data_IF_395495227616
#
_entry.id   IF_395495227616
#
_cell.length_a   1.000
_cell.length_b   1.000
_cell.length_c   1.000
_cell.angle_alpha   90.00
_cell.angle_beta   90.00
_cell.angle_gamma   90.00
#
_symmetry.space_group_name_H-M   'P 1'
#
loop_
_entity.id
_entity.type
_entity.pdbx_description
1 polymer ?
#
# COMPACT_ATOMS: atom_id res chain seq x y z
N UNK A 1 -53.87 -26.87 12.63
CA UNK A 1 -52.94 -27.73 13.07
C UNK A 1 -51.80 -27.02 14.37
N UNK A 2 -52.23 -28.37 14.99
CA UNK A 2 -51.29 -27.99 16.54
C UNK A 2 -49.80 -27.16 16.70
N UNK A 3 -49.53 -27.02 17.62
CA UNK A 3 -49.85 -26.57 18.95
C UNK A 3 -48.48 -25.87 19.34
N UNK A 4 -48.68 -25.78 20.46
CA UNK A 4 -47.57 -24.49 21.88
C UNK A 4 -45.71 -24.57 21.20
N UNK A 5 -45.41 -23.79 22.28
CA UNK A 5 -45.61 -23.04 23.60
C UNK A 5 -44.82 -22.35 24.04
N UNK A 6 -44.73 -21.10 24.81
CA UNK A 6 -45.12 -20.92 26.33
C UNK A 6 -43.35 -21.59 26.84
N UNK A 7 -42.70 -20.49 27.68
CA UNK A 7 -42.95 -19.49 28.59
C UNK A 7 -41.53 -18.64 28.85
N UNK A 8 -41.63 -17.58 28.95
CA UNK A 8 -42.07 -16.47 30.21
C UNK A 8 -41.35 -17.12 31.84
N UNK A 9 -40.38 -15.87 32.19
CA UNK A 9 -40.57 -15.52 33.50
C UNK A 9 -39.31 -14.75 34.35
N UNK A 10 -39.74 -13.57 35.01
CA UNK A 10 -39.48 -12.49 36.02
C UNK A 10 -37.92 -12.03 36.47
N UNK A 11 -37.89 -11.00 35.94
CA UNK A 11 -38.65 -9.93 37.64
C UNK A 11 -36.99 -9.99 38.38
N UNK A 12 -36.60 -9.28 39.01
CA UNK A 12 -35.72 -8.76 40.29
C UNK A 12 -34.43 -9.11 40.91
N UNK A 13 -33.71 -8.07 40.47
CA UNK A 13 -33.20 -7.38 41.84
C UNK A 13 -32.16 -7.34 42.29
N UNK A 14 -31.34 -5.69 42.55
CA UNK A 14 -30.67 -5.71 43.69
C UNK A 14 -29.26 -5.30 43.22
N UNK A 15 -28.70 -3.91 42.80
CA UNK A 15 -27.28 -3.12 43.59
C UNK A 15 -26.87 -3.95 45.01
N UNK A 16 -26.04 -4.13 44.97
CA UNK A 16 -25.05 -4.18 46.35
C UNK A 16 -23.58 -3.57 46.01
N UNK A 17 -22.91 -2.75 46.16
CA UNK A 17 -21.46 -2.83 46.73
C UNK A 17 -20.69 -3.24 47.15
N UNK A 18 -19.58 -3.66 47.49
CA UNK A 18 -18.97 -3.40 48.37
C UNK A 18 -17.92 -4.45 48.59
N UNK A 19 -16.21 -4.51 47.96
CA UNK A 19 -15.09 -4.69 49.27
C UNK A 19 -14.68 -6.34 49.17
N UNK A 20 -13.58 -6.09 48.64
CA UNK A 20 -12.54 -6.89 48.85
C UNK A 20 -12.10 -8.85 49.54
N UNK A 21 -11.73 -9.30 48.37
CA UNK A 21 -11.35 -10.75 48.73
C UNK A 21 -10.81 -11.43 47.83
N UNK A 22 -9.58 -11.29 48.11
CA UNK A 22 -8.27 -11.92 47.34
C UNK A 22 -8.48 -13.65 47.50
N UNK A 23 -8.75 -14.30 46.16
CA UNK A 23 -7.80 -15.75 46.03
C UNK A 23 -8.22 -16.31 45.24
N UNK A 24 -7.46 -16.61 43.69
CA UNK A 24 -7.48 -17.44 42.73
C UNK A 24 -8.13 -16.96 41.74
N UNK A 25 -7.43 -17.45 40.88
CA UNK A 25 -7.58 -17.93 39.13
C UNK A 25 -7.62 -17.41 38.43
N UNK A 26 -7.07 -17.08 36.87
CA UNK A 26 -7.08 -16.99 35.76
C UNK A 26 -6.67 -15.17 35.40
N UNK A 27 -5.68 -15.00 35.50
CA UNK A 27 -5.23 -13.66 34.97
C UNK A 27 -5.28 -13.70 33.43
N UNK A 28 -6.00 -13.57 32.61
CA UNK A 28 -6.67 -13.38 31.27
C UNK A 28 -6.43 -11.60 31.18
N UNK A 29 -4.90 -11.43 31.10
CA UNK A 29 -4.09 -10.18 31.30
C UNK A 29 -3.71 -10.22 29.16
N UNK A 30 -5.34 -9.86 28.84
CA UNK A 30 -4.89 -9.34 27.62
C UNK A 30 -4.00 -8.34 27.18
N UNK A 31 -3.22 -8.95 26.61
CA UNK A 31 -1.96 -8.09 25.93
C UNK A 31 -2.41 -7.50 25.11
N UNK A 32 -2.49 -6.33 24.96
CA UNK A 32 -1.85 -4.96 24.53
C UNK A 32 -1.09 -5.01 23.63
N UNK A 33 -0.66 -6.27 22.96
CA UNK A 33 0.25 -5.97 21.28
C UNK A 33 -0.01 -4.80 21.09
N UNK A 34 1.54 -3.47 21.80
CA UNK A 34 1.84 -2.29 20.98
C UNK A 34 1.96 -2.58 19.50
N UNK A 35 1.23 -2.61 19.11
CA UNK A 35 1.55 -2.21 17.18
C UNK A 35 2.19 -1.20 16.92
N UNK A 36 3.06 -1.57 16.70
CA UNK A 36 4.33 0.03 16.18
C UNK A 36 3.51 -0.70 15.06
N UNK A 37 2.71 0.81 14.74
CA UNK A 37 2.27 1.50 13.07
C UNK A 37 3.67 1.50 12.60
N UNK A 38 4.12 1.21 11.42
CA UNK A 38 4.53 1.87 10.62
C UNK A 38 3.89 2.24 8.90
N UNK A 39 4.52 3.19 8.90
CA UNK A 39 3.82 3.93 7.57
C UNK A 39 4.14 3.59 6.42
N UNK A 40 3.40 3.86 5.21
CA UNK A 40 3.48 3.94 4.18
C UNK A 40 3.48 5.62 3.28
N UNK A 41 4.63 6.43 2.77
CA UNK A 41 4.66 7.57 2.22
C UNK A 41 4.15 7.33 0.90
N UNK A 42 3.29 8.90 1.01
CA UNK A 42 2.64 9.06 -0.11
C UNK A 42 3.86 10.50 -0.58
N UNK A 43 4.02 10.54 -2.04
CA UNK A 43 4.63 11.46 -2.61
C UNK A 43 4.00 12.33 -3.73
N UNK A 44 4.13 13.54 -4.15
CA UNK A 44 3.03 14.33 -5.27
C UNK A 44 4.14 15.44 -5.78
N UNK A 45 4.14 15.76 -6.97
CA UNK A 45 5.15 16.90 -7.90
C UNK A 45 4.79 18.26 -7.74
N UNK A 46 5.74 18.91 -6.99
CA UNK A 46 5.61 20.81 -6.62
C UNK A 46 5.76 21.27 -8.03
N UNK A 47 6.06 22.39 -7.65
CA UNK A 47 5.84 23.65 -8.92
C UNK A 47 7.24 23.41 -9.53
N UNK A 48 8.69 22.77 -8.50
CA UNK A 48 9.67 22.66 -8.68
C UNK A 48 9.77 21.23 -9.65
N UNK A 49 8.85 20.48 -10.24
CA UNK A 49 9.04 19.31 -10.69
C UNK A 49 9.68 18.52 -9.72
N UNK A 50 9.81 18.49 -8.66
CA UNK A 50 10.32 17.35 -7.27
C UNK A 50 9.50 16.51 -6.88
N UNK A 51 9.40 15.38 -6.20
CA UNK A 51 8.80 14.67 -5.47
C UNK A 51 8.96 15.12 -3.75
N UNK A 52 7.63 15.55 -3.42
CA UNK A 52 7.34 15.73 -2.54
C UNK A 52 6.72 15.26 -1.47
N UNK A 53 6.07 14.77 -0.03
CA UNK A 53 5.74 14.43 0.67
C UNK A 53 3.97 14.91 0.73
N UNK A 54 3.28 13.79 0.50
CA UNK A 54 1.87 14.42 0.18
C UNK A 54 0.62 13.85 1.31
N UNK A 55 1.55 13.13 2.13
CA UNK A 55 1.10 11.91 3.23
C UNK A 55 1.45 10.77 3.58
N UNK A 56 0.32 10.40 4.46
CA UNK A 56 0.89 8.56 4.87
C UNK A 56 -0.51 8.08 5.16
N UNK A 57 0.29 6.77 4.73
CA UNK A 57 -1.28 5.68 5.15
C UNK A 57 -0.02 4.50 6.39
N UNK A 58 -1.14 4.65 7.50
CA UNK A 58 -0.80 3.45 8.95
C UNK A 58 -0.77 2.15 8.26
N UNK A 59 0.34 1.26 8.48
CA UNK A 59 -0.09 0.11 7.95
C UNK A 59 0.53 -0.72 8.89
N UNK A 60 -0.68 -2.26 9.80
CA UNK A 60 0.02 -3.00 10.41
C UNK A 60 0.86 -3.68 9.84
N UNK A 61 2.01 -3.89 10.92
CA UNK A 61 2.81 -4.92 10.24
C UNK A 61 2.57 -5.98 9.80
N UNK A 62 1.81 -7.19 10.38
CA UNK A 62 1.51 -8.42 10.73
C UNK A 62 1.26 -8.59 8.86
N UNK A 63 1.10 -7.71 8.23
CA UNK A 63 0.86 -7.74 6.69
C UNK A 63 1.97 -8.14 6.28
N UNK A 64 1.52 -8.76 4.92
CA UNK A 64 2.54 -9.46 3.82
C UNK A 64 3.02 -7.76 2.67
N UNK A 65 4.38 -8.31 2.64
CA UNK A 65 4.90 -7.02 1.22
C UNK A 65 3.92 -6.68 0.53
N UNK A 66 3.24 -7.73 0.43
CA UNK A 66 2.07 -7.34 -1.02
C UNK A 66 1.09 -7.02 -0.70
N UNK A 67 0.19 -7.11 0.37
CA UNK A 67 -0.47 -6.48 0.88
C UNK A 67 -0.07 -5.04 1.52
N UNK A 68 0.64 -5.13 1.33
CA UNK A 68 1.10 -3.58 2.50
C UNK A 68 1.60 -2.18 0.73
N UNK A 69 1.98 -3.29 -0.12
CA UNK A 69 1.72 -2.38 -1.81
C UNK A 69 0.67 -2.81 -1.68
N UNK A 70 -0.38 -3.30 -2.27
CA UNK A 70 -1.46 -3.07 -2.76
C UNK A 70 -2.49 -2.04 -1.92
N UNK A 71 -2.44 -1.74 -0.65
CA UNK A 71 -2.67 -0.33 -0.24
C UNK A 71 -2.37 0.76 -0.60
N UNK A 72 -1.08 0.86 -1.20
CA UNK A 72 -0.64 1.76 -1.39
C UNK A 72 -0.84 1.87 -2.96
N UNK A 73 -1.14 1.03 -3.57
CA UNK A 73 -1.92 1.37 -4.93
C UNK A 73 -3.15 1.37 -4.84
N UNK A 74 -3.80 1.06 -4.20
CA UNK A 74 -5.14 1.54 -3.79
C UNK A 74 -5.12 2.90 -4.24
N UNK A 75 -4.60 3.16 -2.89
CA UNK A 75 -4.17 5.23 -2.27
C UNK A 75 -4.32 5.71 -3.56
N UNK A 76 -3.04 5.25 -4.21
CA UNK A 76 -2.74 5.89 -5.69
C UNK A 76 -3.75 5.94 -6.14
N UNK A 77 -4.29 5.10 -6.85
CA UNK A 77 -5.42 4.90 -7.57
C UNK A 77 -6.55 5.31 -7.52
N UNK A 78 -7.07 5.85 -6.04
CA UNK A 78 -8.25 6.19 -5.26
C UNK A 78 -7.83 8.21 -5.92
N UNK A 79 -6.68 8.34 -5.27
CA UNK A 79 -6.58 10.05 -5.70
C UNK A 79 -6.18 10.73 -6.76
N UNK A 80 -5.16 9.97 -7.49
CA UNK A 80 -4.60 10.66 -8.60
C UNK A 80 -5.06 9.72 -10.11
N UNK A 81 -5.59 8.56 -10.12
CA UNK A 81 -6.33 7.84 -11.27
C UNK A 81 -8.10 7.42 -10.61
N UNK A 82 -8.38 8.55 -10.52
CA UNK A 82 -10.18 7.78 -10.02
C UNK A 82 -11.28 7.50 -11.20
N UNK A 83 -11.07 7.72 -12.29
CA UNK A 83 -11.08 7.81 -13.75
C UNK A 83 -10.81 6.55 -14.21
N UNK A 84 -9.69 5.83 -13.86
CA UNK A 84 -9.03 4.91 -14.25
C UNK A 84 -9.03 3.72 -13.52
N UNK A 85 -9.43 2.02 -14.25
CA UNK A 85 -8.67 0.93 -13.25
C UNK A 85 -7.90 1.18 -12.29
N UNK A 86 -8.25 0.33 -11.15
CA UNK A 86 -7.27 0.05 -10.26
C UNK A 86 -5.49 -0.33 -10.82
N UNK A 87 -4.49 0.11 -10.58
CA UNK A 87 -3.36 -0.36 -10.34
C UNK A 87 -2.78 -1.76 -9.76
N UNK A 88 -2.89 -2.71 -10.32
CA UNK A 88 -2.71 -4.18 -10.67
C UNK A 88 -0.84 -4.92 -9.73
N UNK A 89 -1.29 -5.68 -9.10
CA UNK A 89 0.46 -6.14 -9.38
C UNK A 89 0.43 -7.01 -10.05
N UNK A 90 0.46 -7.15 -11.32
CA UNK A 90 1.08 -8.65 -12.03
C UNK A 90 1.69 -9.78 -11.62
N UNK A 91 2.81 -9.57 -11.20
CA UNK A 91 3.30 -10.52 -10.70
C UNK A 91 4.77 -10.03 -9.89
N UNK A 92 5.51 -10.35 -8.81
CA UNK A 92 6.55 -10.37 -8.14
C UNK A 92 7.93 -11.29 -8.62
N UNK A 93 8.99 -10.63 -9.13
CA UNK A 93 9.98 -11.37 -9.80
C UNK A 93 11.21 -10.95 -8.48
N UNK A 94 11.77 -12.55 -8.16
CA UNK A 94 12.96 -12.35 -7.21
C UNK A 94 13.82 -12.31 -8.16
N UNK A 95 14.85 -11.50 -7.87
CA UNK A 95 16.42 -11.29 -8.48
C UNK A 95 17.45 -10.99 -7.49
N UNK A 96 18.53 -10.87 -7.72
CA UNK A 96 19.54 -10.75 -6.79
C UNK A 96 19.77 -9.52 -6.03
N UNK A 97 19.27 -8.69 -6.32
CA UNK A 97 19.57 -7.36 -5.88
C UNK A 97 17.89 -7.31 -5.01
N UNK A 98 16.54 -7.75 -4.96
CA UNK A 98 15.77 -7.82 -4.09
C UNK A 98 14.64 -8.37 -4.81
N UNK A 99 13.24 -7.86 -4.74
CA UNK A 99 12.01 -8.00 -4.98
C UNK A 99 11.37 -6.61 -5.75
N UNK A 100 11.14 -7.74 -7.19
CA UNK A 100 10.55 -6.19 -8.18
C UNK A 100 9.49 -6.95 -8.34
N UNK A 101 8.77 -5.46 -8.13
CA UNK A 101 6.93 -5.32 -8.38
C UNK A 101 6.76 -5.35 -9.61
N UNK A 102 6.13 -5.65 -10.69
CA UNK A 102 5.37 -5.66 -12.33
C UNK A 102 4.20 -5.22 -12.01
N UNK A 103 4.38 -3.64 -11.82
CA UNK A 103 2.44 -2.64 -11.88
C UNK A 103 1.96 -2.78 -13.44
N UNK A 104 0.81 -3.60 -13.38
CA UNK A 104 0.09 -3.55 -14.32
C UNK A 104 -1.39 -2.29 -14.75
N UNK A 105 -0.91 -1.23 -15.60
CA UNK A 105 -2.09 -0.46 -15.91
C UNK A 105 -3.07 -1.03 -17.28
N UNK A 106 -4.01 -1.21 -16.84
CA UNK A 106 -5.00 -1.74 -17.32
C UNK A 106 -5.90 -1.02 -17.81
N UNK A 107 -6.12 -1.10 -19.12
CA UNK A 107 -7.54 -0.33 -19.66
C UNK A 107 -8.10 -1.09 -20.94
N UNK A 108 -9.30 -0.99 -21.37
CA UNK A 108 -10.04 -0.92 -22.41
C UNK A 108 -9.79 0.11 -23.34
N UNK A 109 -8.46 0.01 -24.18
CA UNK A 109 -7.81 0.43 -25.34
C UNK A 109 -6.99 -0.56 -26.53
N UNK A 110 -7.08 -0.65 -27.86
CA UNK A 110 -6.53 -1.20 -28.28
C UNK A 110 -5.10 -0.86 -28.83
N UNK A 111 -4.35 0.40 -28.26
CA UNK A 111 -2.98 1.09 -28.61
C UNK A 111 -2.89 2.15 -27.41
N UNK A 112 -1.29 1.65 -27.06
CA UNK A 112 -1.41 2.54 -25.92
C UNK A 112 -1.47 4.30 -26.01
N UNK A 113 -0.89 5.18 -27.25
CA UNK A 113 -1.21 5.85 -27.77
C UNK A 113 -2.23 6.77 -27.86
N UNK A 114 -3.85 5.99 -27.57
CA UNK A 114 -5.38 6.18 -27.66
C UNK A 114 -5.80 6.28 -26.08
N UNK A 115 -4.97 5.31 -25.05
CA UNK A 115 -4.98 5.13 -23.72
C UNK A 115 -5.43 6.15 -23.37
N UNK A 116 -6.23 6.57 -21.78
CA UNK A 116 -6.53 7.45 -20.94
C UNK A 116 -5.06 7.47 -19.88
N UNK A 117 -4.31 5.93 -19.83
CA UNK A 117 -2.87 6.26 -19.13
C UNK A 117 -1.99 6.87 -19.89
N UNK A 118 -1.67 7.00 -21.19
CA UNK A 118 -0.74 7.10 -21.94
C UNK A 118 -1.13 9.25 -21.74
N UNK A 119 -2.51 9.77 -22.01
CA UNK A 119 -2.92 10.97 -21.44
C UNK A 119 -1.89 11.84 -20.27
N UNK A 120 -2.29 10.67 -19.32
CA UNK A 120 -1.74 11.22 -17.54
C UNK A 120 0.12 11.00 -17.82
N UNK A 121 0.92 10.29 -19.00
CA UNK A 121 2.01 10.84 -19.08
C UNK A 121 2.16 11.84 -19.85
N UNK A 122 1.41 12.63 -20.94
CA UNK A 122 1.66 13.50 -21.36
C UNK A 122 2.12 14.89 -20.86
N UNK A 123 2.92 15.16 -21.74
CA UNK A 123 3.83 16.42 -21.37
C UNK A 123 4.62 16.14 -20.32
N UNK A 124 5.50 17.59 -19.65
CA UNK A 124 6.62 17.59 -18.29
C UNK A 124 5.80 16.91 -17.39
N UNK A 125 4.82 17.97 -16.86
CA UNK A 125 4.20 17.63 -15.79
C UNK A 125 3.36 16.35 -15.80
N UNK A 126 2.99 15.74 -16.65
CA UNK A 126 2.49 14.56 -16.63
C UNK A 126 2.86 13.21 -16.40
N UNK A 127 4.07 13.55 -17.26
CA UNK A 127 5.26 12.41 -16.74
C UNK A 127 5.90 12.48 -15.29
N UNK A 128 6.20 13.30 -14.83
CA UNK A 128 6.92 13.79 -13.92
C UNK A 128 5.91 13.20 -12.95
N UNK A 129 4.59 13.43 -12.91
CA UNK A 129 3.39 13.36 -11.83
C UNK A 129 3.17 12.05 -11.59
N UNK A 130 3.22 11.08 -12.82
CA UNK A 130 2.93 10.07 -12.93
C UNK A 130 4.31 9.09 -12.52
N UNK A 131 5.48 9.45 -12.77
CA UNK A 131 6.62 9.02 -12.16
C UNK A 131 6.94 8.87 -10.88
N UNK A 132 6.02 9.91 -9.76
CA UNK A 132 6.22 10.06 -8.73
C UNK A 132 5.12 8.93 -7.86
N UNK A 133 3.72 9.18 -8.70
CA UNK A 133 3.09 8.19 -8.17
C UNK A 133 3.02 6.86 -8.07
N UNK A 134 3.76 6.35 -9.60
CA UNK A 134 3.60 4.57 -10.03
C UNK A 134 5.09 4.56 -9.90
N UNK A 135 6.18 5.01 -9.75
CA UNK A 135 7.54 4.20 -9.52
C UNK A 135 7.64 4.94 -7.77
N UNK A 136 8.09 6.34 -7.76
CA UNK A 136 8.94 6.61 -6.27
C UNK A 136 8.12 6.23 -4.95
N UNK A 137 6.82 6.43 -5.22
CA UNK A 137 6.06 6.39 -3.95
C UNK A 137 5.71 4.64 -3.89
N UNK A 138 5.20 3.58 -4.69
CA UNK A 138 5.71 2.39 -4.75
C UNK A 138 7.17 2.08 -4.25
N UNK A 139 8.12 2.81 -4.67
CA UNK A 139 9.66 2.09 -4.10
C UNK A 139 10.02 2.41 -2.53
N UNK A 140 8.99 3.36 -2.42
CA UNK A 140 9.27 4.05 -0.80
C UNK A 140 10.84 3.68 -0.51
N UNK A 141 11.30 4.93 -1.25
CA UNK A 141 13.19 4.72 -0.77
C UNK A 141 13.55 4.79 0.92
N UNK A 142 12.82 5.14 1.55
CA UNK A 142 12.55 5.59 2.84
C UNK A 142 12.65 4.76 3.91
N UNK A 143 11.65 3.42 3.43
CA UNK A 143 11.00 2.51 4.22
C UNK A 143 11.79 1.54 5.52
N UNK A 144 11.78 1.84 6.66
CA UNK A 144 12.54 0.98 7.20
C UNK A 144 12.22 -0.62 7.18
N UNK A 145 13.74 -1.36 6.73
CA UNK A 145 13.49 -2.48 6.50
C UNK A 145 12.92 -3.35 5.13
N UNK A 146 12.58 -4.43 5.26
CA UNK A 146 12.76 -5.12 4.04
C UNK A 146 11.23 -4.47 2.80
N UNK A 147 11.49 -4.49 2.04
CA UNK A 147 10.56 -3.37 0.91
C UNK A 147 11.56 -3.59 -0.28
N UNK A 148 10.71 -3.90 -1.58
CA UNK A 148 10.90 -3.66 -2.97
C UNK A 148 12.26 -3.07 -3.31
N UNK A 149 12.69 -3.69 -4.17
CA UNK A 149 14.06 -3.33 -4.67
C UNK A 149 13.72 -2.53 -5.79
N UNK A 150 12.77 -3.02 -6.92
CA UNK A 150 12.40 -2.12 -8.18
C UNK A 150 10.99 -2.46 -8.10
N UNK A 151 10.59 -1.30 -9.23
CA UNK A 151 9.32 -1.94 -10.01
C UNK A 151 9.14 -1.36 -11.17
N UNK A 152 8.44 -1.99 -11.98
CA UNK A 152 8.16 -2.26 -13.36
C UNK A 152 6.53 -1.79 -13.65
N UNK A 153 6.85 -1.40 -15.15
CA UNK A 153 4.95 -0.55 -15.70
C UNK A 153 5.11 -1.51 -17.00
N UNK A 154 3.76 -2.19 -16.50
CA UNK A 154 3.51 -2.75 -17.83
C UNK A 154 2.16 -1.94 -17.65
N UNK A 155 1.36 -1.96 -19.12
CA UNK A 155 0.01 -1.92 -19.66
C UNK A 155 -0.59 -3.08 -20.64
N UNK A 156 -1.97 -3.60 -20.19
CA UNK A 156 -2.26 -5.06 -20.44
C UNK A 156 -1.72 -6.13 -20.40
N UNK A 157 -0.87 -6.16 -19.19
CA UNK A 157 0.02 -7.30 -19.73
C UNK A 157 1.44 -7.31 -20.13
N UNK A 158 1.61 -6.45 -20.93
CA UNK A 158 2.55 -5.59 -21.62
C UNK A 158 3.92 -5.44 -21.22
N UNK A 159 4.78 -4.94 -21.24
CA UNK A 159 6.21 -3.97 -20.62
C UNK A 159 5.87 -2.37 -21.81
N UNK A 160 5.85 -1.25 -20.56
CA UNK A 160 5.80 -0.12 -21.44
C UNK A 160 7.11 0.07 -22.23
N UNK A 161 6.82 0.21 -23.81
CA UNK A 161 8.28 0.22 -24.27
C UNK A 161 9.13 1.25 -23.67
N UNK A 162 10.74 1.30 -24.22
CA UNK A 162 11.36 2.02 -23.67
C UNK A 162 11.10 3.39 -24.36
N UNK A 163 10.72 3.34 -25.45
CA UNK A 163 10.66 4.90 -26.29
C UNK A 163 9.60 5.64 -25.56
N UNK A 164 8.97 5.36 -24.52
CA UNK A 164 8.46 6.47 -24.01
C UNK A 164 9.66 7.22 -22.29
N UNK A 165 10.68 6.82 -22.86
CA UNK A 165 11.51 7.27 -21.46
C UNK A 165 11.23 6.75 -20.44
N UNK A 166 10.19 5.42 -19.75
CA UNK A 166 10.23 4.84 -18.95
C UNK A 166 11.61 3.72 -19.07
N UNK A 167 12.20 4.28 -17.68
CA UNK A 167 13.26 2.79 -17.60
C UNK A 167 12.38 1.62 -17.33
N UNK A 168 12.67 0.62 -18.51
CA UNK A 168 12.23 -0.52 -17.90
C UNK A 168 12.23 -1.25 -16.69
N UNK A 169 13.34 -1.10 -15.86
CA UNK A 169 13.11 -1.45 -14.41
C UNK A 169 13.76 -0.84 -13.83
N UNK A 170 12.98 0.06 -12.74
CA UNK A 170 13.50 1.45 -11.98
C UNK A 170 14.04 0.51 -10.17
N UNK A 171 14.88 0.68 -10.13
CA UNK A 171 15.84 0.08 -8.50
C UNK A 171 15.51 1.51 -7.41
N UNK A 172 15.36 0.62 -5.97
CA UNK A 172 15.25 1.53 -5.03
C UNK A 172 16.65 1.78 -5.04
N UNK A 173 17.41 2.91 -5.00
CA UNK A 173 18.60 3.20 -4.61
C UNK A 173 19.10 3.08 -3.31
N UNK A 174 19.54 1.95 -3.37
CA UNK A 174 20.55 1.76 -2.02
C UNK A 174 21.19 2.57 -2.06
N UNK A 175 20.99 3.63 -0.80
CA UNK A 175 22.43 4.75 -0.34
C UNK A 175 23.66 3.75 -0.20
N UNK A 176 24.46 3.95 -1.02
CA UNK A 176 25.67 3.49 -0.45
C UNK A 176 26.00 4.57 0.95
N UNK A 177 26.00 3.36 1.92
CA UNK A 177 26.32 4.37 2.97
C UNK A 177 28.12 4.74 2.86
N UNK A 178 28.03 5.93 3.55
CA UNK A 178 29.38 7.24 3.03
C UNK A 178 30.36 5.80 4.16
N UNK A 179 31.01 5.27 3.60
CA UNK A 179 32.06 4.35 3.93
C UNK A 179 33.72 5.84 4.02
N UNK A 180 33.11 6.53 4.63
CA UNK A 180 34.34 7.61 4.84
C UNK A 180 34.89 7.05 5.92
N UNK A 181 35.83 5.87 5.40
CA UNK A 181 37.17 5.36 5.93
C UNK A 181 37.67 4.82 4.75
N UNK A 182 38.55 4.67 3.94
CA UNK A 182 39.93 5.21 4.60
C UNK A 182 41.00 5.91 3.39
#
# INVERSE_FOLDING_TARGET
MNIRSYMGRFLCIASLMCLAGFIGGEGFCGETVATSERELLLYRVDDNYECHYDGRIPVDESLSIQQKMRLLLDEISRRHYPDLPPIEILETLKTKDGLVAILNLAENEQEFFQSKWYQKFGGSLGWKQSYCQLIETPLQQDYPGFWFSGVKLYWNGKPLDEDLEIPGVILRVKSKGNSLEQ
#
